data_IF_751184444964
#
_entry.id   IF_751184444964
#
_cell.length_a   1.000
_cell.length_b   1.000
_cell.length_c   1.000
_cell.angle_alpha   90.00
_cell.angle_beta   90.00
_cell.angle_gamma   90.00
#
_symmetry.space_group_name_H-M   'P 1'
#
loop_
_entity.id
_entity.type
_entity.pdbx_description
1 polymer ?
#
# COMPACT_ATOMS: atom_id res chain seq x y z
N UNK A 1 -19.98 -5.61 -29.30
CA UNK A 1 -19.83 -6.25 -28.01
C UNK A 1 -19.98 -5.28 -26.62
N UNK A 2 -20.81 -5.51 -25.68
CA UNK A 2 -21.12 -4.38 -24.58
C UNK A 2 -19.58 -4.80 -24.10
N UNK A 3 -18.62 -3.91 -23.43
CA UNK A 3 -17.66 -4.20 -22.47
C UNK A 3 -17.64 -5.08 -21.40
N UNK A 4 -17.18 -5.86 -20.68
CA UNK A 4 -17.44 -6.82 -19.48
C UNK A 4 -17.80 -5.63 -18.15
N UNK A 5 -18.96 -5.97 -17.77
CA UNK A 5 -19.75 -5.00 -16.79
C UNK A 5 -18.60 -4.92 -15.56
N UNK A 6 -18.36 -3.71 -14.88
CA UNK A 6 -17.41 -3.48 -13.91
C UNK A 6 -17.72 -4.60 -12.83
N UNK A 7 -16.80 -5.05 -12.39
CA UNK A 7 -16.89 -5.55 -10.92
C UNK A 7 -16.50 -5.24 -9.47
N UNK A 8 -16.66 -5.54 -8.76
CA UNK A 8 -16.34 -4.79 -7.39
C UNK A 8 -15.66 -5.68 -6.77
N UNK A 9 -14.99 -6.97 -7.61
CA UNK A 9 -13.81 -7.98 -7.05
C UNK A 9 -12.35 -7.45 -8.16
N UNK A 10 -12.55 -6.57 -8.95
CA UNK A 10 -11.20 -5.61 -9.33
C UNK A 10 -11.25 -4.67 -8.31
N UNK A 11 -11.71 -4.10 -7.28
CA UNK A 11 -11.13 -3.41 -6.51
C UNK A 11 -10.41 -4.30 -5.32
N UNK A 12 -10.64 -5.24 -4.84
CA UNK A 12 -10.08 -6.49 -3.89
C UNK A 12 -9.04 -6.70 -4.90
N UNK A 13 -9.03 -6.96 -5.80
CA UNK A 13 -7.95 -7.10 -6.73
C UNK A 13 -6.73 -6.26 -6.28
N UNK A 14 -6.90 -4.76 -6.86
CA UNK A 14 -6.11 -4.06 -7.07
C UNK A 14 -5.32 -3.53 -5.49
N UNK A 15 -6.50 -3.74 -4.55
CA UNK A 15 -5.74 -3.93 -3.21
C UNK A 15 -4.99 -5.09 -3.07
N UNK A 16 -5.17 -6.08 -3.71
CA UNK A 16 -3.66 -6.99 -3.12
C UNK A 16 -3.21 -7.03 -4.21
N UNK A 17 -2.96 -6.08 -4.91
CA UNK A 17 -1.51 -5.51 -5.66
C UNK A 17 -1.04 -4.75 -4.61
N UNK A 18 -1.42 -3.61 -4.00
CA UNK A 18 -0.96 -2.72 -3.21
C UNK A 18 -0.79 -3.43 -1.86
N UNK A 19 -1.28 -4.55 -1.28
CA UNK A 19 -0.61 -5.36 -0.45
C UNK A 19 0.95 -6.18 -1.14
N UNK A 20 1.13 -6.10 -2.24
CA UNK A 20 1.82 -7.13 -2.74
C UNK A 20 3.40 -5.79 -2.85
N UNK A 21 3.30 -4.75 -3.03
CA UNK A 21 3.82 -3.18 -3.16
C UNK A 21 4.50 -3.22 -1.45
N UNK A 22 3.47 -3.38 -0.26
CA UNK A 22 3.90 -2.87 0.49
C UNK A 22 4.69 -3.83 1.68
N UNK A 23 4.19 -5.41 1.03
CA UNK A 23 5.09 -6.08 1.68
C UNK A 23 6.32 -6.55 1.12
N UNK A 24 6.31 -7.06 -0.30
CA UNK A 24 7.73 -7.14 -0.79
C UNK A 24 8.56 -5.45 -1.26
N UNK A 25 8.06 -4.30 -1.22
CA UNK A 25 8.22 -3.15 -1.34
C UNK A 25 8.72 -3.19 -3.03
N UNK A 26 8.04 -4.06 -3.97
CA UNK A 26 8.61 -3.61 -5.36
C UNK A 26 6.70 -2.62 -5.72
N UNK A 27 7.60 -2.04 -6.42
CA UNK A 27 6.34 -1.42 -7.74
C UNK A 27 5.18 -1.91 -7.97
N UNK A 28 4.22 -1.73 -7.55
CA UNK A 28 2.91 -2.39 -8.74
C UNK A 28 2.99 -2.96 -10.04
N UNK A 29 4.26 -1.92 -10.75
CA UNK A 29 4.08 -1.82 -12.67
C UNK A 29 4.63 -2.79 -12.83
N UNK A 30 4.02 -3.51 -14.04
CA UNK A 30 4.58 -4.79 -14.24
C UNK A 30 6.30 -5.30 -14.73
N UNK A 31 7.02 -4.00 -14.77
CA UNK A 31 8.13 -3.85 -15.11
C UNK A 31 9.05 -4.52 -13.92
N UNK A 32 8.74 -4.22 -12.43
CA UNK A 32 9.10 -4.86 -11.83
C UNK A 32 8.01 -5.68 -10.52
N UNK A 33 7.00 -5.79 -10.30
CA UNK A 33 6.04 -6.68 -9.89
C UNK A 33 5.65 -7.24 -10.99
N UNK A 34 6.39 -8.75 -10.84
CA UNK A 34 6.34 -10.28 -12.45
C UNK A 34 5.04 -10.71 -12.17
N UNK A 35 3.96 -10.53 -13.70
CA UNK A 35 3.10 -10.89 -13.78
C UNK A 35 2.72 -12.39 -14.82
N UNK A 36 1.93 -13.43 -14.81
CA UNK A 36 1.91 -14.11 -15.29
C UNK A 36 0.93 -13.77 -17.01
N UNK A 37 1.06 -14.29 -17.74
CA UNK A 37 0.29 -14.25 -19.05
C UNK A 37 -1.49 -13.79 -18.99
N UNK A 38 -1.60 -13.98 -17.72
CA UNK A 38 -3.19 -13.06 -17.44
C UNK A 38 -3.10 -12.19 -16.54
N UNK A 39 -2.31 -11.53 -16.85
CA UNK A 39 -1.63 -10.27 -16.15
C UNK A 39 -1.78 -10.57 -14.26
N UNK A 40 -1.90 -12.16 -14.10
CA UNK A 40 -1.91 -11.88 -12.58
C UNK A 40 -0.47 -11.58 -12.11
N UNK A 41 -0.44 -11.74 -10.87
CA UNK A 41 0.95 -11.75 -9.63
C UNK A 41 1.87 -13.43 -9.70
N UNK A 42 2.43 -13.43 -10.54
CA UNK A 42 3.86 -14.16 -9.59
C UNK A 42 3.91 -14.45 -8.87
N UNK A 43 3.43 -15.14 -7.78
CA UNK A 43 3.66 -15.60 -6.57
C UNK A 43 5.17 -15.92 -6.25
N UNK A 44 5.29 -16.99 -6.90
CA UNK A 44 6.26 -17.77 -6.89
C UNK A 44 7.69 -17.15 -7.76
N UNK A 45 7.69 -15.93 -8.16
CA UNK A 45 9.20 -14.94 -8.43
C UNK A 45 8.94 -13.85 -7.17
N UNK A 46 8.19 -14.23 -6.08
CA UNK A 46 8.56 -12.99 -5.22
C UNK A 46 9.88 -13.72 -4.24
N UNK A 47 10.22 -12.22 -3.49
CA UNK A 47 11.22 -12.79 -2.42
C UNK A 47 10.52 -13.98 -1.34
N UNK A 48 11.34 -14.88 -0.97
CA UNK A 48 10.66 -15.61 -0.13
C UNK A 48 10.97 -15.42 1.72
N UNK A 49 11.22 -14.57 1.86
CA UNK A 49 12.00 -14.32 3.38
C UNK A 49 10.44 -13.33 3.72
N UNK A 50 9.28 -13.14 2.63
CA UNK A 50 8.13 -12.50 2.96
C UNK A 50 6.49 -13.34 3.04
N UNK A 51 7.13 -14.54 3.06
CA UNK A 51 5.26 -15.51 2.36
C UNK A 51 4.34 -15.47 3.64
N UNK A 52 4.79 -15.02 4.85
CA UNK A 52 4.22 -15.31 5.72
C UNK A 52 3.17 -14.45 6.43
N UNK A 53 3.73 -13.40 6.26
CA UNK A 53 3.08 -12.00 7.02
C UNK A 53 1.10 -11.63 6.53
N UNK A 54 0.85 -11.35 7.44
CA UNK A 54 -0.74 -10.23 7.45
C UNK A 54 -1.08 -9.95 5.49
N UNK A 55 -0.22 -9.38 5.02
CA UNK A 55 0.05 -8.60 3.79
C UNK A 55 -0.09 -9.79 2.97
N UNK A 56 1.13 -10.58 2.91
CA UNK A 56 1.48 -11.96 1.66
C UNK A 56 0.27 -12.72 1.91
N UNK A 57 -0.90 -12.87 2.87
CA UNK A 57 -1.66 -13.79 2.98
C UNK A 57 -3.22 -13.14 2.44
N UNK A 58 -3.41 -11.72 2.76
CA UNK A 58 -3.98 -10.65 2.40
C UNK A 58 -4.23 -10.95 0.67
N UNK A 59 -2.84 -10.53 0.31
CA UNK A 59 -2.50 -10.63 -1.33
C UNK A 59 -2.94 -11.45 -1.98
N UNK A 60 -2.42 -13.00 -1.70
CA UNK A 60 -3.04 -14.09 -2.03
C UNK A 60 -4.43 -14.33 -2.55
N UNK A 61 -5.64 -14.07 -1.57
CA UNK A 61 -6.42 -14.09 -0.91
C UNK A 61 -6.89 -13.27 -2.58
N UNK A 62 -6.64 -12.09 -2.44
CA UNK A 62 -7.29 -10.96 -3.34
C UNK A 62 -7.25 -11.36 -4.66
N UNK A 63 -5.49 -11.55 -4.94
CA UNK A 63 -4.97 -11.50 -6.37
C UNK A 63 -5.29 -13.24 -7.15
N UNK A 64 -6.18 -13.79 -6.51
CA UNK A 64 -6.99 -14.64 -7.07
C UNK A 64 -7.38 -14.88 -8.51
N UNK A 65 -7.56 -15.65 -9.46
CA UNK A 65 -7.49 -15.81 -10.84
C UNK A 65 -9.04 -15.50 -11.24
N UNK A 66 -9.54 -16.76 -10.40
CA UNK A 66 -11.07 -16.32 -10.40
C UNK A 66 -11.67 -15.04 -9.23
N UNK A 67 -12.42 -14.40 -9.73
CA UNK A 67 -12.76 -13.18 -9.53
C UNK A 67 -13.84 -13.65 -8.43
N UNK A 68 -15.05 -14.71 -8.00
CA UNK A 68 -15.96 -15.17 -7.24
C UNK A 68 -15.41 -15.86 -5.91
N UNK A 69 -14.18 -15.94 -6.23
CA UNK A 69 -13.33 -16.52 -4.78
C UNK A 69 -12.25 -15.87 -4.22
N UNK A 70 -12.29 -14.77 -4.55
CA UNK A 70 -11.93 -13.23 -4.24
C UNK A 70 -12.34 -13.05 -2.80
N UNK A 71 -12.08 -12.88 -1.61
CA UNK A 71 -13.07 -12.38 -0.26
C UNK A 71 -13.32 -11.08 -0.12
N UNK A 72 -14.75 -10.33 0.07
CA UNK A 72 -15.02 -9.43 -0.40
C UNK A 72 -14.64 -8.63 1.18
N UNK A 73 -14.34 -7.35 1.33
CA UNK A 73 -13.52 -6.80 1.89
C UNK A 73 -14.26 -7.04 3.57
N UNK A 74 -15.44 -7.06 3.67
CA UNK A 74 -15.67 -7.76 5.26
C UNK A 74 -14.72 -8.51 5.61
N UNK A 75 -14.55 -9.50 5.08
CA UNK A 75 -13.99 -10.92 5.14
C UNK A 75 -12.58 -10.55 5.33
N UNK A 76 -11.88 -9.58 4.45
CA UNK A 76 -10.26 -9.03 4.60
C UNK A 76 -10.71 -8.33 5.90
N UNK A 77 -11.42 -7.42 6.62
CA UNK A 77 -11.34 -6.67 7.77
C UNK A 77 -11.39 -7.63 9.13
N UNK A 78 -12.06 -8.82 9.20
CA UNK A 78 -11.87 -9.90 9.79
C UNK A 78 -10.70 -10.51 10.11
N UNK A 79 -10.24 -10.92 8.91
CA UNK A 79 -8.38 -11.37 9.09
C UNK A 79 -7.29 -10.31 9.66
N UNK A 80 -7.62 -9.20 9.10
CA UNK A 80 -6.90 -8.10 10.12
C UNK A 80 -7.18 -7.91 11.26
N UNK A 81 -8.23 -7.81 11.77
CA UNK A 81 -8.95 -7.77 13.45
C UNK A 81 -8.13 -9.32 14.00
N UNK A 82 -8.48 -10.01 13.51
CA UNK A 82 -8.23 -11.66 14.13
C UNK A 82 -6.38 -11.38 14.42
N UNK A 83 -6.13 -11.17 13.39
CA UNK A 83 -4.21 -10.64 13.98
C UNK A 83 -3.94 -9.80 14.45
N UNK A 84 -4.75 -9.02 14.40
CA UNK A 84 -4.51 -7.92 15.38
C UNK A 84 -4.76 -8.31 17.02
N UNK A 85 -5.95 -9.00 17.06
CA UNK A 85 -5.97 -9.37 18.65
C UNK A 85 -4.88 -10.45 18.92
N UNK A 86 -4.70 -11.67 17.41
CA UNK A 86 -3.22 -12.10 18.33
C UNK A 86 -1.90 -11.47 18.87
N UNK A 87 -1.58 -10.27 17.69
CA UNK A 87 -0.23 -9.95 17.99
C UNK A 87 -0.95 -8.65 19.08
N UNK A 88 -2.19 -8.48 19.70
CA UNK A 88 -1.72 -8.22 21.53
C UNK A 88 -1.46 -9.18 22.12
N UNK A 89 -2.32 -10.24 22.26
CA UNK A 89 -1.67 -10.94 23.49
C UNK A 89 -0.67 -11.29 23.61
N UNK A 90 0.66 -11.15 22.85
CA UNK A 90 1.80 -10.93 22.64
C UNK A 90 2.63 -10.09 23.31
N UNK A 91 1.87 -9.22 23.21
CA UNK A 91 2.42 -7.84 23.84
C UNK A 91 1.94 -7.62 25.48
N UNK A 92 3.31 -7.28 26.40
CA UNK A 92 3.15 -7.13 27.39
C UNK A 92 1.95 -5.97 28.09
N UNK A 93 1.31 -5.80 28.88
CA UNK A 93 0.48 -4.82 29.53
C UNK A 93 0.50 -3.45 29.34
N UNK A 94 1.97 -3.32 29.67
CA UNK A 94 2.97 -2.01 29.98
C UNK A 94 2.98 -0.98 29.34
N UNK A 95 2.75 -0.92 27.59
CA UNK A 95 3.49 -0.34 26.82
C UNK A 95 1.94 0.44 25.82
N UNK A 96 0.67 0.36 26.46
CA UNK A 96 -0.28 0.08 25.48
C UNK A 96 -1.42 1.49 25.33
N UNK A 97 -0.60 2.94 26.16
CA UNK A 97 -1.30 4.49 26.13
C UNK A 97 -0.98 5.38 24.96
N UNK A 98 0.12 5.33 24.61
CA UNK A 98 0.54 6.02 23.33
C UNK A 98 -0.13 5.86 22.16
N UNK A 99 -0.29 4.54 21.41
CA UNK A 99 -0.37 4.50 20.10
C UNK A 99 -1.74 4.92 19.44
N UNK A 100 -2.54 4.77 20.18
CA UNK A 100 -4.42 4.25 19.92
C UNK A 100 -4.89 6.10 19.67
N UNK A 101 -3.66 7.02 20.42
CA UNK A 101 -4.49 8.37 20.24
C UNK A 101 -4.02 9.05 18.79
N UNK A 102 -3.20 8.56 18.38
CA UNK A 102 -2.38 8.95 17.18
C UNK A 102 -3.17 8.92 15.52
N UNK A 103 -3.82 7.73 15.64
CA UNK A 103 -4.60 7.70 14.73
C UNK A 103 -6.06 7.81 14.10
N UNK A 104 -6.63 8.52 15.45
CA UNK A 104 -8.09 8.97 15.34
C UNK A 104 -7.65 10.31 14.88
N UNK A 105 -6.76 11.16 16.15
CA UNK A 105 -6.41 12.73 16.52
C UNK A 105 -6.11 13.29 14.71
N UNK A 106 -5.11 12.83 13.97
CA UNK A 106 -4.53 13.42 12.88
C UNK A 106 -5.90 13.49 11.84
N UNK A 107 -7.11 12.86 11.58
CA UNK A 107 -8.22 13.64 11.08
C UNK A 107 -9.36 14.67 11.20
N UNK A 108 -9.27 14.70 12.61
CA UNK A 108 -10.12 16.15 12.89
C UNK A 108 -8.65 17.14 13.08
N UNK A 109 -7.93 16.98 13.32
CA UNK A 109 -6.71 18.37 13.10
C UNK A 109 -6.45 19.05 11.94
N UNK A 110 -6.77 18.50 11.02
CA UNK A 110 -6.22 18.87 9.29
C UNK A 110 -7.04 20.12 8.75
N UNK A 111 -8.07 21.07 9.50
CA UNK A 111 -8.75 22.04 8.46
C UNK A 111 -8.05 23.43 9.38
N UNK A 112 -7.32 24.02 8.84
CA UNK A 112 -7.67 25.97 8.63
C UNK A 112 -7.74 26.00 7.70
N UNK A 113 -9.08 27.03 7.35
CA UNK A 113 -9.23 27.89 6.15
C UNK A 113 -8.17 28.84 6.86
N UNK A 114 -8.04 29.70 5.49
CA UNK A 114 -7.50 31.05 5.75
C UNK A 114 -6.10 30.83 4.15
N UNK A 115 -6.32 31.77 3.51
CA UNK A 115 -5.27 31.53 2.57
C UNK A 115 -4.36 32.92 2.41
N UNK A 116 -2.95 32.72 1.94
CA UNK A 116 -1.99 33.86 1.31
C UNK A 116 -0.60 32.86 0.03
N UNK A 117 -0.97 33.66 -0.48
CA UNK A 117 0.17 33.89 -1.93
C UNK A 117 1.88 33.23 -1.93
N UNK A 118 2.13 32.76 -3.02
CA UNK A 118 3.19 32.01 -3.24
C UNK A 118 3.84 32.94 -3.99
N UNK A 119 5.67 32.74 -4.46
CA UNK A 119 6.28 31.48 -3.47
C UNK A 119 6.91 32.64 -3.37
N UNK A 120 8.86 32.74 -3.60
CA UNK A 120 9.12 31.85 -4.50
C UNK A 120 10.88 31.48 -3.80
N UNK A 121 10.74 29.72 -4.01
CA UNK A 121 12.13 29.41 -3.92
C UNK A 121 12.52 29.28 -2.19
N UNK A 122 13.00 27.79 -1.97
CA UNK A 122 13.68 27.33 -0.61
C UNK A 122 14.13 25.62 -1.05
N UNK A 123 15.69 25.69 -0.88
CA UNK A 123 15.97 24.80 -0.19
C UNK A 123 15.91 23.51 -0.34
N UNK A 124 16.72 22.40 -0.94
CA UNK A 124 17.13 21.31 0.15
C UNK A 124 17.30 21.16 1.67
N UNK A 125 16.89 20.28 1.69
CA UNK A 125 17.52 19.45 3.69
C UNK A 125 16.18 19.12 4.27
N UNK A 126 16.51 18.96 5.04
CA UNK A 126 17.23 18.08 5.97
C UNK A 126 17.02 16.23 5.90
N UNK A 127 18.01 15.54 5.49
CA UNK A 127 17.75 14.09 6.29
C UNK A 127 17.79 14.04 7.65
N UNK A 128 16.28 14.10 8.22
CA UNK A 128 16.23 13.83 9.53
C UNK A 128 15.04 13.00 9.40
N UNK A 129 15.14 12.10 10.24
CA UNK A 129 14.83 10.38 10.52
C UNK A 129 13.40 10.09 11.34
N UNK A 130 12.40 10.99 11.12
CA UNK A 130 11.31 11.10 11.40
C UNK A 130 10.54 9.84 10.26
N UNK A 131 10.10 8.87 10.80
CA UNK A 131 9.53 7.94 10.33
C UNK A 131 8.28 8.16 9.73
N UNK A 132 8.09 8.66 8.70
CA UNK A 132 6.91 9.02 7.70
C UNK A 132 6.48 7.21 7.73
N UNK A 133 4.87 7.37 7.76
CA UNK A 133 4.08 5.66 8.41
C UNK A 133 4.61 5.07 6.68
N UNK A 134 3.96 3.53 6.72
CA UNK A 134 4.25 3.05 6.17
C UNK A 134 3.70 3.49 4.67
N UNK A 135 2.95 4.09 4.52
CA UNK A 135 1.84 4.87 3.80
C UNK A 135 2.66 6.34 3.02
N UNK A 136 3.13 7.44 4.04
CA UNK A 136 3.57 7.85 3.65
C UNK A 136 5.01 7.62 2.68
N UNK A 137 5.27 6.82 3.32
CA UNK A 137 6.78 5.89 2.40
C UNK A 137 6.26 5.02 1.12
N UNK A 138 5.16 4.99 1.36
CA UNK A 138 4.51 4.05 -0.47
C UNK A 138 4.81 5.39 -1.27
N UNK A 139 3.75 6.27 -0.56
CA UNK A 139 3.67 8.17 -1.55
C UNK A 139 4.65 8.67 -1.96
N UNK A 140 5.61 8.54 -1.11
CA UNK A 140 7.05 9.23 -1.83
C UNK A 140 7.73 8.02 -2.41
N UNK A 141 7.21 6.78 -2.41
CA UNK A 141 8.19 5.77 -3.71
C UNK A 141 7.47 5.87 -4.92
N UNK A 142 6.07 5.72 -5.15
CA UNK A 142 5.60 6.21 -6.45
C UNK A 142 5.32 7.44 -6.63
N UNK A 143 5.90 8.27 -5.83
CA UNK A 143 5.86 10.26 -6.56
C UNK A 143 7.57 10.01 -6.94
N UNK A 144 8.61 8.91 -6.81
CA UNK A 144 9.84 9.04 -7.12
C UNK A 144 10.02 8.33 -8.04
N UNK A 145 9.15 7.07 -8.60
CA UNK A 145 9.10 6.32 -9.28
C UNK A 145 8.77 6.47 -10.69
N UNK A 146 7.31 7.80 -10.80
CA UNK A 146 7.04 8.71 -11.71
C UNK A 146 7.61 9.30 -12.19
N UNK A 147 8.77 9.95 -10.85
CA UNK A 147 9.46 11.19 -11.68
C UNK A 147 11.00 10.70 -12.67
N UNK A 148 11.47 9.47 -11.85
CA UNK A 148 12.37 8.55 -12.88
C UNK A 148 11.67 8.14 -14.04
N UNK A 149 10.55 7.79 -14.46
CA UNK A 149 10.03 8.05 -15.62
C UNK A 149 9.93 8.98 -16.57
N UNK A 150 9.60 9.89 -16.15
CA UNK A 150 10.04 11.55 -16.50
C UNK A 150 11.25 11.99 -17.30
N UNK A 151 12.23 11.80 -16.07
CA UNK A 151 13.42 11.96 -16.77
C UNK A 151 14.52 11.09 -17.50
N UNK A 152 13.57 9.74 -17.75
CA UNK A 152 14.36 8.66 -18.61
C UNK A 152 13.64 8.93 -19.90
N UNK A 153 11.89 9.32 -19.99
CA UNK A 153 11.49 9.54 -20.96
C UNK A 153 11.90 11.40 -21.63
N UNK A 154 12.54 11.86 -20.58
CA UNK A 154 12.75 13.10 -21.17
C UNK A 154 14.03 13.11 -22.00
N UNK A 155 15.20 12.03 -21.65
CA UNK A 155 16.26 12.05 -22.25
C UNK A 155 16.43 11.60 -24.28
N UNK A 156 15.46 10.83 -24.33
CA UNK A 156 15.52 10.34 -25.38
C UNK A 156 14.51 11.05 -26.19
N UNK A 157 14.12 12.90 -26.60
CA UNK A 157 14.20 13.40 -27.29
C UNK A 157 14.57 14.56 -27.65
#
# INVERSE_FOLDING_TARGET
SCPPRYNHKCDIFSYGVICCELNWRIPADPDYLCRDDNFLISFDKLPEGQTDTLLARVARLSCQKNASIRPEFSELLEIFESEYVSGQHRRSPDEVDGQRHRYILRRELSLPVTGTQSPPGVDLLPLNGAAGDIFDQHLIRRRNSQIERKYFNGIHR
#
